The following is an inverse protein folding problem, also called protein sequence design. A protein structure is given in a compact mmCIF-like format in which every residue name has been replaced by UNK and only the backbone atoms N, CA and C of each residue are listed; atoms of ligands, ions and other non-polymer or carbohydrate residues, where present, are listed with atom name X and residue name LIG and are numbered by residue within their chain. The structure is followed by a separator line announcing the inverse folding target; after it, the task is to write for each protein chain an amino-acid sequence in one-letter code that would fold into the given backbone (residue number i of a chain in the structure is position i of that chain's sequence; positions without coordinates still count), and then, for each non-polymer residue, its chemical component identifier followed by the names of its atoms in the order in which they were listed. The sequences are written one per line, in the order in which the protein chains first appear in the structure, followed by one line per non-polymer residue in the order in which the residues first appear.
data_IF_917572642113
#
_entry.id   IF_917572642113
#
_cell.length_a   1.000
_cell.length_b   1.000
_cell.length_c   1.000
_cell.angle_alpha   90.00
_cell.angle_beta   90.00
_cell.angle_gamma   90.00
#
_symmetry.space_group_name_H-M   'P 1'
#
loop_
_entity.id
_entity.type
_entity.pdbx_description
1 polymer ?
#
# COMPACT_ATOMS: atom_id res chain seq x y z
N UNK A 1 9.77 -5.82 2.05
CA UNK A 1 9.34 -5.41 0.63
C UNK A 1 10.18 -4.00 -0.13
N UNK A 2 10.83 -4.13 -0.70
CA UNK A 2 11.69 -3.26 -1.74
C UNK A 2 10.47 -2.50 -1.77
N UNK A 3 10.95 -1.01 -1.66
CA UNK A 3 10.29 0.55 -1.78
C UNK A 3 10.57 0.96 -2.79
N UNK A 4 10.20 1.14 -3.57
CA UNK A 4 10.24 2.06 -4.57
C UNK A 4 11.25 3.40 -4.41
N UNK A 5 11.80 3.83 -5.23
CA UNK A 5 12.92 5.08 -4.80
C UNK A 5 12.42 6.27 -4.53
N UNK A 6 11.06 6.92 -4.89
CA UNK A 6 10.56 7.95 -4.36
C UNK A 6 9.78 7.09 -2.93
N UNK A 7 8.68 6.06 -2.56
CA UNK A 7 8.63 5.76 -1.21
C UNK A 7 9.38 6.13 -0.18
N UNK A 8 10.85 5.02 -0.65
CA UNK A 8 12.03 5.00 0.29
C UNK A 8 12.29 6.63 0.47
N UNK A 9 12.80 7.41 -0.38
CA UNK A 9 13.03 8.99 -0.08
C UNK A 9 12.02 9.31 0.90
N UNK A 10 10.69 9.78 0.73
CA UNK A 10 9.71 9.92 1.85
C UNK A 10 9.91 9.33 3.15
N UNK A 11 10.13 7.90 2.91
CA UNK A 11 10.50 7.12 4.17
C UNK A 11 11.83 7.58 5.08
N UNK A 12 12.56 7.82 4.17
CA UNK A 12 13.89 8.77 4.76
C UNK A 12 13.78 10.30 5.92
N UNK A 13 13.02 10.66 4.85
CA UNK A 13 12.74 12.26 5.36
C UNK A 13 11.83 11.98 6.90
N UNK A 14 10.69 11.19 6.67
CA UNK A 14 10.29 10.77 8.21
C UNK A 14 10.70 10.19 9.31
N UNK A 15 12.04 9.60 9.09
CA UNK A 15 12.83 8.60 10.12
C UNK A 15 13.16 9.97 10.33
N UNK A 16 14.17 10.89 10.02
CA UNK A 16 15.08 12.25 9.95
C UNK A 16 13.96 12.75 11.26
N UNK A 17 13.26 13.38 10.24
CA UNK A 17 11.85 13.67 11.47
C UNK A 17 11.95 13.18 12.77
N UNK A 18 11.96 11.84 12.43
CA UNK A 18 11.51 11.48 14.10
C UNK A 18 12.24 11.13 14.78
N UNK A 19 13.64 11.12 14.48
CA UNK A 19 14.94 11.29 15.26
C UNK A 19 14.86 12.54 16.25
N UNK A 20 14.47 13.56 15.69
CA UNK A 20 14.36 15.17 16.19
C UNK A 20 13.33 14.77 17.28
N UNK A 21 12.19 14.33 16.98
CA UNK A 21 11.07 14.14 18.36
C UNK A 21 11.45 13.53 19.50
N UNK A 22 12.76 13.18 20.00
CA UNK A 22 13.26 12.57 20.81
C UNK A 22 12.13 12.21 21.69
N UNK A 23 11.56 10.94 21.61
CA UNK A 23 10.11 10.23 21.88
C UNK A 23 11.27 8.45 22.25
N UNK A 24 10.82 8.21 23.18
CA UNK A 24 10.62 6.63 23.88
C UNK A 24 10.15 5.51 23.03
N UNK A 25 8.72 6.18 21.92
CA UNK A 25 8.30 5.13 21.71
C UNK A 25 8.66 4.45 20.71
N UNK A 26 8.19 3.27 20.34
CA UNK A 26 9.08 2.57 19.84
C UNK A 26 8.75 2.31 17.75
N UNK A 27 7.55 3.13 17.78
CA UNK A 27 6.73 2.65 16.68
C UNK A 27 7.23 4.03 15.60
N UNK A 28 7.03 3.11 14.15
CA UNK A 28 7.57 4.52 13.09
C UNK A 28 6.37 5.86 13.14
N UNK A 29 5.11 5.03 13.49
CA UNK A 29 4.34 6.22 13.32
C UNK A 29 3.99 6.86 14.29
N UNK A 30 4.34 8.09 14.95
CA UNK A 30 4.32 8.88 16.09
C UNK A 30 3.09 9.83 16.33
N UNK A 31 2.47 10.01 16.71
CA UNK A 31 0.99 10.65 16.82
C UNK A 31 1.18 11.67 17.88
N UNK A 32 0.93 13.54 18.21
CA UNK A 32 1.03 14.11 19.04
C UNK A 32 0.37 13.09 21.06
N UNK A 33 -0.66 12.22 20.13
CA UNK A 33 -1.10 11.32 21.25
C UNK A 33 -0.18 10.48 22.15
N UNK A 34 0.24 10.14 20.84
CA UNK A 34 1.27 8.58 21.44
C UNK A 34 2.67 8.87 21.36
N UNK A 35 2.97 10.46 21.15
CA UNK A 35 4.53 10.48 21.63
C UNK A 35 5.20 10.10 23.16
N UNK A 36 4.17 10.83 24.24
CA UNK A 36 4.71 10.51 25.66
C UNK A 36 5.14 8.59 25.83
N UNK A 37 4.13 8.06 25.11
CA UNK A 37 4.06 6.73 25.48
C UNK A 37 4.93 6.02 24.45
N UNK A 38 4.51 4.26 24.65
CA UNK A 38 4.87 3.36 23.81
C UNK A 38 3.83 3.08 23.17
N UNK A 39 2.61 3.57 22.87
CA UNK A 39 1.43 2.86 22.23
C UNK A 39 1.64 3.28 20.74
N UNK A 40 1.68 2.38 20.08
CA UNK A 40 1.31 2.45 18.60
C UNK A 40 -0.43 3.41 17.55
N UNK A 41 -0.02 4.49 17.03
CA UNK A 41 -0.95 4.56 16.49
C UNK A 41 -1.83 3.99 16.10
N UNK A 42 -3.37 4.65 16.12
CA UNK A 42 -4.37 3.72 16.11
C UNK A 42 -4.66 4.08 14.59
N UNK A 43 -5.33 2.28 14.12
CA UNK A 43 -5.58 2.38 12.58
C UNK A 43 -6.33 3.28 12.17
N UNK A 44 -7.62 3.85 12.83
CA UNK A 44 -8.34 5.32 12.05
C UNK A 44 -7.32 5.99 12.47
N UNK A 45 -6.56 6.43 12.69
CA UNK A 45 -5.39 7.34 12.42
C UNK A 45 -4.79 7.71 11.23
N UNK A 46 -4.66 6.85 11.02
CA UNK A 46 -4.17 6.28 8.98
C UNK A 46 -5.20 6.52 8.22
N UNK A 47 -6.30 5.77 8.73
CA UNK A 47 -7.79 6.26 7.90
C UNK A 47 -8.19 7.52 7.56
N UNK A 48 -7.85 8.38 8.71
CA UNK A 48 -8.17 9.99 8.64
C UNK A 48 -6.58 10.87 7.48
N UNK A 49 -5.79 10.21 7.32
CA UNK A 49 -4.87 10.79 7.05
C UNK A 49 -5.13 10.66 5.79
N UNK A 50 -6.14 10.20 4.93
CA UNK A 50 -6.49 9.66 3.67
C UNK A 50 -7.16 10.45 3.33
N UNK A 51 -8.44 11.27 4.37
CA UNK A 51 -9.93 12.10 3.95
C UNK A 51 -9.40 12.83 3.36
N UNK A 52 -8.82 13.92 3.18
CA UNK A 52 -8.28 14.62 2.16
C UNK A 52 -8.64 15.06 0.60
N UNK A 53 -8.31 13.38 0.40
CA UNK A 53 -7.95 12.18 -1.02
C UNK A 53 -9.19 11.62 -1.65
N UNK A 54 -10.60 11.78 0.19
CA UNK A 54 -11.47 10.92 -0.61
C UNK A 54 -11.33 9.38 -0.88
N UNK A 55 -9.88 9.21 -0.60
CA UNK A 55 -9.59 7.62 -0.98
C UNK A 55 -9.39 6.75 0.34
N UNK A 56 -10.28 5.50 0.44
CA UNK A 56 -9.85 4.87 1.62
C UNK A 56 -8.85 3.39 1.65
N UNK A 57 -7.98 3.44 2.88
CA UNK A 57 -6.56 2.55 2.17
C UNK A 57 -6.67 1.13 1.84
N UNK A 58 -7.83 0.72 1.23
CA UNK A 58 -8.21 -0.70 0.73
C UNK A 58 -8.02 -0.46 -0.58
N UNK A 59 -8.41 0.50 -0.74
CA UNK A 59 -8.31 1.36 -2.25
C UNK A 59 -6.72 1.51 -2.53
N UNK A 60 -6.16 2.43 -2.08
CA UNK A 60 -4.33 2.61 -1.91
C UNK A 60 -3.88 0.99 -2.46
N UNK A 61 -4.36 0.23 -1.87
CA UNK A 61 -3.52 -1.22 -1.25
C UNK A 61 -4.20 -1.60 -2.47
N UNK A 62 -5.45 -1.89 -3.10
CA UNK A 62 -5.36 -2.55 -4.61
C UNK A 62 -5.09 -2.26 -5.33
N UNK A 63 -4.91 -0.41 -5.52
CA UNK A 63 -3.79 -0.07 -7.13
C UNK A 63 -2.78 -0.24 -7.14
N UNK A 64 -2.16 -0.39 -5.91
CA UNK A 64 -0.52 -0.94 -5.45
C UNK A 64 -0.55 -2.46 -6.20
N UNK A 65 -1.20 -2.87 -5.63
CA UNK A 65 -1.36 -4.54 -6.05
C UNK A 65 -1.63 -5.31 -7.80
N UNK A 66 -2.68 -3.81 -8.29
CA UNK A 66 -3.14 -4.39 -9.52
C UNK A 66 -1.86 -3.47 -10.56
N UNK A 67 -1.02 -2.38 -10.20
CA UNK A 67 0.14 -1.93 -10.38
C UNK A 67 1.24 -2.66 -10.60
N UNK A 68 1.08 -3.78 -9.30
CA UNK A 68 2.49 -4.46 -9.75
C UNK A 68 2.34 -5.95 -10.03
N UNK A 69 1.19 -6.43 -10.15
CA UNK A 69 0.86 -7.60 -11.08
C UNK A 69 0.91 -7.71 -12.68
N UNK A 70 0.81 -6.16 -12.85
CA UNK A 70 0.77 -5.90 -14.20
C UNK A 70 2.10 -5.78 -14.76
N UNK A 71 3.13 -5.78 -13.67
CA UNK A 71 4.75 -5.83 -14.34
C UNK A 71 5.61 -6.81 -13.67
N UNK A 72 4.97 -7.52 -12.90
CA UNK A 72 5.70 -8.83 -12.53
C UNK A 72 4.82 -9.69 -12.36
N UNK A 73 5.08 -11.34 -11.72
CA UNK A 73 4.65 -12.19 -11.87
C UNK A 73 3.65 -12.43 -10.60
N UNK A 74 2.34 -12.90 -10.33
CA UNK A 74 1.55 -12.37 -9.13
C UNK A 74 1.92 -13.39 -8.09
N UNK A 75 2.33 -14.58 -8.22
CA UNK A 75 2.90 -15.33 -7.35
C UNK A 75 3.88 -14.51 -6.26
N UNK A 76 4.90 -14.20 -7.08
CA UNK A 76 5.68 -13.04 -6.06
C UNK A 76 5.89 -12.35 -5.66
N UNK A 77 4.48 -11.50 -6.11
CA UNK A 77 3.66 -9.91 -5.61
C UNK A 77 3.09 -10.68 -4.20
N UNK A 78 2.14 -11.91 -4.70
CA UNK A 78 1.41 -12.48 -3.14
C UNK A 78 2.19 -13.02 -1.83
N UNK A 79 3.73 -13.58 -2.32
CA UNK A 79 4.37 -13.81 -1.61
C UNK A 79 5.08 -12.53 -0.91
N UNK A 80 5.27 -11.35 -1.59
CA UNK A 80 5.98 -10.08 -1.10
C UNK A 80 4.86 -9.68 -0.12
N UNK A 81 3.78 -9.82 -0.61
CA UNK A 81 2.98 -9.01 0.60
C UNK A 81 2.45 -10.13 1.37
N UNK A 82 3.08 -11.18 2.05
CA UNK A 82 2.30 -11.88 2.89
C UNK A 82 1.44 -12.55 2.76
N UNK A 83 0.50 -12.76 1.47
CA UNK A 83 -0.42 -13.23 1.09
C UNK A 83 -0.41 -14.24 0.41
N UNK A 84 -1.46 -15.17 0.66
CA UNK A 84 -2.01 -16.71 -0.01
C UNK A 84 -1.65 -16.04 -1.88
N UNK A 85 -1.29 -16.63 -2.73
CA UNK A 85 -1.26 -17.05 -4.57
C UNK A 85 -2.66 -16.46 -4.37
N UNK A 86 -3.74 -17.16 -3.63
CA UNK A 86 -5.44 -16.42 -4.36
C UNK A 86 -5.74 -15.64 -4.04
N UNK A 87 -4.98 -14.79 -2.41
CA UNK A 87 -5.58 -13.73 -2.32
C UNK A 87 -5.30 -12.32 -3.18
N UNK A 88 -4.37 -12.38 -3.95
CA UNK A 88 -4.18 -11.51 -4.86
C UNK A 88 -5.64 -11.19 -5.76
N UNK A 89 -5.85 -12.20 -6.10
CA UNK A 89 -7.31 -12.57 -6.97
C UNK A 89 -8.39 -11.69 -6.86
N UNK A 90 -8.40 -11.20 -5.58
CA UNK A 90 -9.89 -10.74 -4.87
C UNK A 90 -10.01 -8.97 -4.81
N UNK A 91 -8.46 -8.72 -5.22
CA UNK A 91 -8.28 -7.18 -5.64
C UNK A 91 -8.24 -6.91 -6.97
N UNK A 92 -8.01 -8.43 -7.95
CA UNK A 92 -8.15 -8.04 -9.16
C UNK A 92 -9.48 -8.23 -10.30
N UNK A 93 -10.48 -9.01 -9.16
CA UNK A 93 -11.61 -8.93 -9.89
C UNK A 93 -12.76 -8.52 -10.04
N UNK A 94 -12.32 -6.86 -9.87
CA UNK A 94 -13.55 -5.90 -9.94
C UNK A 94 -12.63 -4.77 -10.55
N UNK A 95 -11.60 -5.28 -11.55
CA UNK A 95 -10.44 -4.37 -12.31
C UNK A 95 -10.19 -4.96 -14.15
N UNK A 96 -11.12 -5.86 -14.68
CA UNK A 96 -10.70 -6.34 -15.67
C UNK A 96 -10.57 -5.21 -16.64
N UNK A 97 -9.41 -5.16 -17.43
CA UNK A 97 -9.32 -4.28 -18.95
C UNK A 97 -10.16 -4.92 -19.90
N UNK A 98 -11.54 -4.06 -20.05
CA UNK A 98 -12.90 -4.27 -21.27
C UNK A 98 -11.50 -4.25 -22.79
N UNK A 99 -10.75 -3.68 -22.89
CA UNK A 99 -10.42 -3.02 -24.10
C UNK A 99 -8.93 -4.20 -24.42
N UNK A 100 -8.20 -4.75 -24.05
CA UNK A 100 -7.87 -6.09 -23.74
C UNK A 100 -8.95 -7.28 -24.23
N UNK A 101 -10.28 -6.99 -23.54
CA UNK A 101 -10.95 -8.55 -24.18
C UNK A 101 -11.76 -8.64 -25.25
N UNK A 102 -11.35 -6.91 -25.83
CA UNK A 102 -12.20 -6.88 -26.92
C UNK A 102 -10.99 -7.32 -28.69
N UNK A 103 -9.96 -7.62 -28.51
CA UNK A 103 -8.82 -7.52 -28.59
C UNK A 103 -8.77 -9.27 -29.41
N UNK A 104 -8.94 -10.21 -27.96
CA UNK A 104 -9.00 -11.68 -28.06
C UNK A 104 -10.21 -12.11 -28.64
N UNK A 105 -11.64 -11.02 -28.52
CA UNK A 105 -12.38 -11.92 -29.70
C UNK A 105 -12.55 -11.80 -30.83
N UNK A 106 -11.55 -10.60 -31.11
CA UNK A 106 -11.83 -9.90 -33.13
C UNK A 106 -10.67 -11.15 -33.31
N UNK A 107 -9.57 -11.67 -32.73
CA UNK A 107 -8.51 -13.07 -32.87
C UNK A 107 -9.22 -14.40 -32.86
N UNK A 108 -10.41 -14.34 -32.77
CA UNK A 108 -11.44 -15.74 -32.28
C UNK A 108 -12.56 -15.57 -33.67
N UNK A 109 -12.44 -14.87 -34.27
CA UNK A 109 -12.90 -14.80 -35.58
C UNK A 109 -12.17 -14.85 -36.83
#
# INVERSE_FOLDING_TARGET
MPLDPASWNVLQRCLDHRDILQTGNPHVMVTRGTKAGKAPASIAYVSHLLDPSGVPPRMVRSTRLVDLVNTMDPKLVAAAFGMDPGGVMIYLADRVDEGRLLDERERRR
#
